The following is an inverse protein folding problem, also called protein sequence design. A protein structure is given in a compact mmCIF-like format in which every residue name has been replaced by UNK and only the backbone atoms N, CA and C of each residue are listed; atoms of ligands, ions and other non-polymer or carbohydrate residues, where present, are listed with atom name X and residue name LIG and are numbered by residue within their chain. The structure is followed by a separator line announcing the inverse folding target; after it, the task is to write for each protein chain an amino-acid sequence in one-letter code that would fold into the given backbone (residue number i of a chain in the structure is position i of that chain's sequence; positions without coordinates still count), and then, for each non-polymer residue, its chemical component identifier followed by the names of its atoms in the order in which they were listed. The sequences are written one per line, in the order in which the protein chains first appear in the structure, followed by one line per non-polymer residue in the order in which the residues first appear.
data_IF_612811745747
#
_entry.id   IF_612811745747
#
_cell.length_a   1.000
_cell.length_b   1.000
_cell.length_c   1.000
_cell.angle_alpha   90.00
_cell.angle_beta   90.00
_cell.angle_gamma   90.00
#
_symmetry.space_group_name_H-M   'P 1'
#
loop_
_entity.id
_entity.type
_entity.pdbx_description
1 polymer ?
#
# COMPACT_ATOMS: atom_id res chain seq x y z
N UNK A 1 -14.77 -31.35 -1.50
CA UNK A 1 -14.05 -30.59 -2.76
C UNK A 1 -14.21 -29.21 -2.49
N UNK A 2 -15.14 -28.11 -2.92
CA UNK A 2 -15.44 -26.57 -2.72
C UNK A 2 -15.37 -26.19 -1.29
N UNK A 3 -16.35 -27.11 -0.18
CA UNK A 3 -15.55 -26.86 1.04
C UNK A 3 -14.31 -26.75 1.58
N UNK A 4 -13.79 -27.52 1.64
CA UNK A 4 -12.53 -28.14 1.77
C UNK A 4 -10.89 -27.36 1.42
N UNK A 5 -11.86 -26.43 -0.10
CA UNK A 5 -10.67 -25.50 -0.73
C UNK A 5 -10.96 -24.17 0.31
N UNK A 6 -12.13 -23.89 0.40
CA UNK A 6 -12.23 -22.31 1.35
C UNK A 6 -11.88 -22.58 2.71
N UNK A 7 -12.08 -23.89 3.20
CA UNK A 7 -11.53 -23.84 4.94
C UNK A 7 -9.48 -23.45 4.39
N UNK A 8 -9.05 -24.30 3.60
CA UNK A 8 -7.92 -24.42 3.58
C UNK A 8 -7.52 -22.87 2.62
N UNK A 9 -8.22 -22.32 2.30
CA UNK A 9 -8.02 -20.58 2.16
C UNK A 9 -7.99 -19.74 3.17
N UNK A 10 -8.88 -19.84 3.83
CA UNK A 10 -9.29 -19.33 4.84
C UNK A 10 -8.24 -19.64 5.99
N UNK A 11 -7.83 -20.61 6.39
CA UNK A 11 -6.22 -21.01 7.23
C UNK A 11 -5.47 -20.46 6.76
N UNK A 12 -4.89 -20.51 5.52
CA UNK A 12 -3.82 -19.49 5.10
C UNK A 12 -3.78 -18.39 5.35
N UNK A 13 -5.37 -18.05 4.93
CA UNK A 13 -4.83 -16.63 4.85
C UNK A 13 -4.87 -15.89 6.79
N UNK A 14 -5.31 -16.56 7.22
CA UNK A 14 -5.58 -16.19 9.23
C UNK A 14 -3.85 -16.37 9.80
N UNK A 15 -3.29 -17.52 9.42
CA UNK A 15 -1.79 -18.22 9.04
C UNK A 15 -0.96 -16.78 8.42
N UNK A 16 -1.23 -16.11 7.42
CA UNK A 16 -0.58 -15.32 6.85
C UNK A 16 -0.94 -13.86 7.95
N UNK A 17 -1.95 -13.67 8.00
CA UNK A 17 -2.22 -12.60 8.72
C UNK A 17 -1.62 -12.74 9.91
N UNK A 18 -1.60 -13.60 10.83
CA UNK A 18 -1.51 -13.77 11.99
C UNK A 18 0.37 -13.64 11.85
N UNK A 19 1.04 -13.82 11.22
CA UNK A 19 2.74 -13.94 10.58
C UNK A 19 2.42 -12.42 10.43
N UNK A 20 1.95 -11.77 9.65
CA UNK A 20 2.20 -10.37 9.82
C UNK A 20 1.67 -9.47 10.48
N UNK A 21 0.78 -9.54 11.30
CA UNK A 21 0.99 -8.95 12.75
C UNK A 21 1.89 -9.56 13.79
N UNK A 22 2.48 -10.79 13.58
CA UNK A 22 3.71 -10.68 14.25
C UNK A 22 4.76 -10.28 14.64
N UNK A 23 5.01 -10.03 12.58
CA UNK A 23 6.53 -9.02 12.18
C UNK A 23 6.01 -7.76 12.63
N UNK A 24 4.54 -7.24 12.66
CA UNK A 24 4.44 -6.03 13.26
C UNK A 24 4.58 -5.75 14.19
N UNK A 25 4.83 -6.64 15.53
CA UNK A 25 4.00 -6.80 16.74
C UNK A 25 5.98 -6.69 16.86
N UNK A 26 6.98 -7.34 16.33
CA UNK A 26 8.32 -7.18 16.59
C UNK A 26 9.03 -5.64 16.62
N UNK A 27 7.84 -4.88 15.49
CA UNK A 27 8.91 -3.37 15.37
C UNK A 27 10.06 -3.75 14.78
N UNK A 28 10.44 -4.95 14.09
CA UNK A 28 11.67 -4.73 13.26
C UNK A 28 11.63 -4.61 11.63
N UNK A 29 11.28 -3.19 11.71
CA UNK A 29 11.02 -2.45 10.70
C UNK A 29 12.46 -2.47 9.39
N UNK A 30 13.79 -2.49 10.32
CA UNK A 30 14.98 -2.76 9.70
C UNK A 30 14.92 -4.20 9.50
N UNK A 31 14.02 -5.18 9.75
CA UNK A 31 14.60 -6.69 9.21
C UNK A 31 13.80 -6.71 8.09
N UNK A 32 12.41 -6.14 7.91
CA UNK A 32 11.56 -6.44 7.21
C UNK A 32 12.04 -5.53 5.67
N UNK A 33 12.54 -4.69 6.12
CA UNK A 33 14.08 -3.91 5.01
C UNK A 33 14.33 -4.78 4.33
N UNK A 34 15.08 -5.34 4.90
CA UNK A 34 16.23 -6.05 4.20
C UNK A 34 15.60 -7.38 3.27
N UNK A 35 14.60 -8.03 3.62
CA UNK A 35 13.94 -9.06 2.89
C UNK A 35 12.95 -8.44 1.89
N UNK A 36 12.53 -6.81 1.86
CA UNK A 36 11.73 -6.44 1.15
C UNK A 36 12.06 -6.75 -0.88
N UNK A 37 13.40 -6.00 -0.57
CA UNK A 37 13.58 -6.64 -2.43
C UNK A 37 13.08 -7.86 -2.91
N UNK A 38 13.50 -9.05 -2.23
CA UNK A 38 13.03 -10.18 -2.24
C UNK A 38 11.85 -10.42 -2.37
N UNK A 39 10.94 -10.26 -1.90
CA UNK A 39 9.55 -10.46 -1.93
C UNK A 39 8.80 -9.11 -2.19
N UNK A 40 9.09 -8.00 -2.49
CA UNK A 40 8.42 -7.15 -3.52
C UNK A 40 9.43 -6.61 -4.53
N UNK A 41 10.13 -7.04 -5.63
CA UNK A 41 11.10 -6.99 -6.34
C UNK A 41 11.00 -5.32 -6.75
N UNK A 42 9.96 -5.13 -7.41
CA UNK A 42 9.37 -3.44 -7.67
C UNK A 42 10.02 -2.19 -6.13
N UNK A 43 9.75 -2.70 -5.32
CA UNK A 43 9.72 -1.84 -4.25
C UNK A 43 11.67 -1.14 -4.29
N UNK A 44 12.48 -1.58 -4.78
CA UNK A 44 13.50 -0.98 -5.29
C UNK A 44 13.65 -0.03 -5.84
N UNK A 45 12.49 0.55 -6.31
CA UNK A 45 12.34 1.94 -7.49
C UNK A 45 11.70 2.95 -6.20
N UNK A 46 11.26 2.79 -5.13
CA UNK A 46 10.55 3.64 -3.97
C UNK A 46 11.78 4.48 -3.28
N UNK A 47 11.59 6.00 -3.13
CA UNK A 47 12.73 6.39 -2.06
C UNK A 47 12.63 5.80 -0.78
N UNK A 48 13.59 6.11 -0.03
CA UNK A 48 13.94 5.69 1.23
C UNK A 48 12.84 5.77 2.19
N UNK A 49 12.35 7.23 2.07
CA UNK A 49 11.69 7.32 2.97
C UNK A 49 9.70 6.84 2.27
N UNK A 50 9.90 6.66 1.30
CA UNK A 50 8.49 5.68 0.51
C UNK A 50 8.58 4.66 1.41
N UNK A 51 9.41 4.10 1.21
CA UNK A 51 9.64 2.51 2.30
C UNK A 51 9.45 2.28 3.52
N UNK A 52 10.05 3.51 4.28
CA UNK A 52 9.08 3.39 5.88
C UNK A 52 7.61 3.86 5.65
N UNK A 53 7.20 4.29 4.76
CA UNK A 53 5.98 4.92 4.65
C UNK A 53 5.12 3.75 4.50
N UNK A 54 5.16 2.71 3.43
CA UNK A 54 4.66 1.72 2.81
C UNK A 54 4.93 0.62 4.39
N UNK A 55 5.86 0.66 5.10
CA UNK A 55 5.91 -0.58 6.14
C UNK A 55 5.02 0.23 7.15
N UNK A 56 4.93 1.08 7.48
CA UNK A 56 4.10 1.99 8.44
C UNK A 56 2.59 1.77 7.92
N UNK A 57 2.49 1.61 7.24
CA UNK A 57 0.82 1.77 6.69
C UNK A 57 0.48 -0.03 6.16
N UNK A 58 1.79 -0.73 5.72
CA UNK A 58 1.24 -2.32 5.96
C UNK A 58 1.10 -2.71 7.50
N UNK A 59 2.27 -2.01 8.11
CA UNK A 59 1.77 -2.80 9.56
C UNK A 59 0.10 -2.26 9.99
N UNK A 60 -0.04 -1.28 9.82
CA UNK A 60 -1.52 -0.89 10.03
C UNK A 60 -2.55 -1.05 9.38
N UNK A 61 -2.45 -1.46 8.39
CA UNK A 61 -3.57 -2.33 7.38
C UNK A 61 -3.66 -3.72 7.38
N UNK A 62 -2.51 -4.62 8.38
CA UNK A 62 -2.28 -6.13 8.18
C UNK A 62 -3.50 -6.25 9.22
N UNK A 63 -3.02 -5.14 10.84
CA UNK A 63 -3.96 -5.39 12.27
C UNK A 63 -5.09 -5.14 12.04
N UNK A 64 -5.90 -4.34 10.94
CA UNK A 64 -7.33 -4.04 10.75
C UNK A 64 -7.87 -5.35 10.14
N UNK A 65 -6.71 -5.70 9.11
CA UNK A 65 -7.02 -6.61 7.72
C UNK A 65 -7.77 -8.48 8.82
N UNK A 66 -6.47 -8.75 9.90
CA UNK A 66 -6.75 -9.69 10.98
C UNK A 66 -7.64 -9.32 11.86
N UNK A 67 -7.94 -8.10 12.12
CA UNK A 67 -9.45 -8.21 13.26
C UNK A 67 -10.85 -8.41 12.40
N UNK A 68 -10.65 -8.29 11.26
CA UNK A 68 -12.03 -8.64 9.99
C UNK A 68 -11.44 -9.59 9.44
N UNK A 69 -11.12 -10.58 10.12
CA UNK A 69 -10.36 -12.17 8.89
C UNK A 69 -10.63 -11.37 7.52
N UNK A 70 -9.53 -10.50 7.11
CA UNK A 70 -10.06 -10.17 5.55
C UNK A 70 -9.00 -9.39 4.75
N UNK A 71 -8.09 -10.03 4.22
CA UNK A 71 -6.54 -9.89 3.50
C UNK A 71 -6.76 -8.43 2.01
N UNK A 72 -8.18 -8.23 1.64
CA UNK A 72 -8.73 -7.62 0.25
C UNK A 72 -8.04 -6.01 0.82
N UNK A 73 -8.14 -5.53 1.69
CA UNK A 73 -7.08 -4.28 2.09
C UNK A 73 -5.74 -4.06 1.58
N UNK A 74 -4.92 -5.75 2.35
CA UNK A 74 -3.21 -5.71 2.23
C UNK A 74 -2.97 -5.79 0.70
N UNK A 75 -4.05 -6.45 0.13
CA UNK A 75 -3.71 -6.76 -1.73
C UNK A 75 -3.76 -5.39 -2.38
N UNK A 76 -4.82 -4.59 -1.94
CA UNK A 76 -5.24 -3.06 -2.53
C UNK A 76 -3.93 -2.44 -2.18
N UNK A 77 -3.41 -1.94 -0.62
CA UNK A 77 -2.27 -1.40 -0.51
C UNK A 77 -1.01 -1.90 -1.53
N UNK A 78 -0.58 -3.02 -1.20
CA UNK A 78 0.71 -3.17 -2.29
C UNK A 78 0.22 -3.24 -3.83
N UNK A 79 -0.90 -3.01 -4.44
CA UNK A 79 -1.24 -2.54 -5.59
C UNK A 79 -0.85 -0.74 -5.69
N UNK A 80 -1.23 -0.50 -5.05
CA UNK A 80 -1.36 1.19 -4.82
C UNK A 80 0.28 1.70 -4.46
N UNK A 81 1.29 0.85 -3.55
CA UNK A 81 2.38 1.25 -3.51
C UNK A 81 3.55 1.05 -5.00
N UNK A 82 3.14 -0.47 -5.72
CA UNK A 82 3.78 -0.65 -7.20
C UNK A 82 3.12 0.25 -7.80
N UNK A 83 1.96 0.77 -7.99
CA UNK A 83 1.99 1.95 -8.96
C UNK A 83 2.47 3.24 -8.43
N UNK A 84 3.03 3.29 -7.03
CA UNK A 84 4.16 4.39 -7.03
C UNK A 84 5.93 4.22 -7.56
N UNK A 85 6.13 3.06 -7.62
CA UNK A 85 7.45 2.59 -7.56
C UNK A 85 6.85 3.02 -9.65
N UNK A 86 6.15 2.53 -10.07
CA UNK A 86 6.22 2.51 -11.26
C UNK A 86 6.08 3.55 -11.69
N UNK A 87 5.52 4.82 -11.06
CA UNK A 87 5.85 6.34 -11.27
C UNK A 87 7.11 6.33 -10.94
N UNK A 88 8.06 6.58 -10.09
CA UNK A 88 9.55 6.38 -10.34
C UNK A 88 10.24 5.28 -10.56
N UNK A 89 10.06 4.95 -11.60
CA UNK A 89 10.78 3.83 -12.34
C UNK A 89 10.60 4.23 -13.56
N UNK A 90 10.15 5.29 -14.00
CA UNK A 90 9.63 6.35 -15.23
C UNK A 90 10.01 7.56 -14.67
N UNK A 91 11.37 7.95 -15.02
CA UNK A 91 11.46 8.89 -15.09
C UNK A 91 10.71 10.56 -15.76
N UNK A 92 10.18 9.98 -16.73
CA UNK A 92 9.53 10.84 -17.83
C UNK A 92 8.51 11.16 -17.10
N UNK A 93 7.70 9.90 -16.48
CA UNK A 93 6.03 10.34 -16.11
C UNK A 93 6.94 10.57 -14.49
N UNK A 94 7.73 10.47 -13.58
CA UNK A 94 7.25 11.24 -12.33
C UNK A 94 7.81 12.74 -13.03
N UNK A 95 8.69 12.98 -13.71
CA UNK A 95 8.78 14.44 -14.13
C UNK A 95 7.59 15.18 -14.73
N UNK A 96 6.93 14.51 -15.41
CA UNK A 96 5.22 15.24 -16.19
C UNK A 96 4.44 15.14 -14.67
N UNK A 97 4.69 14.31 -13.19
CA UNK A 97 3.61 14.00 -12.33
C UNK A 97 3.90 15.30 -11.49
N UNK A 98 5.36 15.25 -11.31
CA UNK A 98 5.65 16.43 -10.22
C UNK A 98 5.97 17.88 -10.16
N UNK A 99 6.29 18.04 -11.87
CA UNK A 99 6.26 19.76 -12.36
C UNK A 99 5.17 20.19 -11.60
N UNK A 100 5.67 21.68 -11.83
CA UNK A 100 4.39 22.92 -11.39
C UNK A 100 3.62 22.84 -12.77
N UNK A 101 2.70 22.76 -12.62
CA UNK A 101 1.17 23.24 -13.63
C UNK A 101 1.74 24.20 -14.40
N UNK A 102 1.38 24.63 -15.56
CA UNK A 102 1.65 25.75 -16.35
C UNK A 102 0.24 26.27 -16.05
N UNK A 103 0.40 27.81 -15.95
CA UNK A 103 -0.72 28.60 -15.81
C UNK A 103 -1.53 28.45 -14.65
N UNK A 104 -2.55 29.19 -14.67
CA UNK A 104 -3.73 29.41 -13.72
C UNK A 104 -4.83 28.31 -13.57
N UNK A 105 -4.92 27.24 -14.41
CA UNK A 105 -5.60 26.34 -15.17
C UNK A 105 -6.96 26.45 -14.44
N UNK A 106 -7.26 27.58 -14.86
CA UNK A 106 -8.83 28.24 -14.80
C UNK A 106 -9.64 27.97 -13.02
N UNK A 107 -10.51 28.82 -13.12
CA UNK A 107 -11.12 29.21 -12.11
C UNK A 107 -12.02 27.58 -11.39
N UNK A 108 -11.80 27.07 -10.24
CA UNK A 108 -12.71 25.85 -9.73
C UNK A 108 -13.70 26.31 -9.17
N UNK A 109 -14.82 25.16 -10.01
CA UNK A 109 -16.04 25.55 -9.82
C UNK A 109 -16.49 25.22 -8.27
N UNK A 110 -17.30 25.96 -8.26
CA UNK A 110 -17.76 25.77 -6.28
C UNK A 110 -18.60 24.64 -6.40
N UNK A 111 -18.43 23.69 -5.47
CA UNK A 111 -19.16 22.05 -4.99
C UNK A 111 -20.89 22.74 -5.09
N UNK A 112 -21.04 21.52 -6.31
CA UNK A 112 -22.90 21.91 -6.07
C UNK A 112 -23.31 21.35 -4.72
N UNK A 113 -23.51 22.12 -3.73
CA UNK A 113 -24.01 22.07 -2.23
C UNK A 113 -23.69 22.98 -1.38
N UNK A 114 -23.04 24.13 -1.46
CA UNK A 114 -22.44 24.95 -0.89
C UNK A 114 -23.65 26.25 -1.16
N UNK A 115 -24.70 26.11 -0.42
CA UNK A 115 -25.62 27.42 0.03
C UNK A 115 -24.60 28.30 1.04
N UNK A 116 -24.33 29.24 0.33
CA UNK A 116 -23.67 30.58 0.95
C UNK A 116 -24.84 31.12 1.70
N UNK A 117 -24.83 30.47 2.70
CA UNK A 117 -25.74 31.73 3.62
C UNK A 117 -24.84 33.22 4.19
#
# INVERSE_FOLDING_TARGET
MRADQLERDSTMIDFTARLLAGLVRTENTAALRQVLPDALPWSIFLPEDDIEAMLGELVDTARGAAALENLAPIALLLAQWRHSADIYADPTLHALLTREPDGDLGPVSVPEGGTAE
#
